data_IF_059346859782
#
_entry.id   IF_059346859782
#
_cell.length_a   1.000
_cell.length_b   1.000
_cell.length_c   1.000
_cell.angle_alpha   90.00
_cell.angle_beta   90.00
_cell.angle_gamma   90.00
#
_symmetry.space_group_name_H-M   'P 1'
#
loop_
_entity.id
_entity.type
_entity.pdbx_description
1 polymer ?
#
# COMPACT_ATOMS: atom_id res chain seq x y z
N UNK A 1 4.19 23.26 -20.46
CA UNK A 1 3.94 21.64 -20.96
C UNK A 1 4.22 21.20 -19.52
N UNK A 2 3.48 20.90 -18.42
CA UNK A 2 3.91 20.53 -17.04
C UNK A 2 3.58 18.82 -17.44
N UNK A 3 4.81 18.30 -17.15
CA UNK A 3 5.11 16.96 -16.35
C UNK A 3 3.95 16.23 -16.31
N UNK A 4 3.05 15.27 -16.70
CA UNK A 4 2.09 15.09 -16.12
C UNK A 4 2.95 13.78 -14.62
N UNK A 5 2.64 14.65 -13.60
CA UNK A 5 3.54 13.68 -12.29
C UNK A 5 2.55 12.21 -11.99
N UNK A 6 2.86 11.30 -12.58
CA UNK A 6 2.67 10.17 -12.55
C UNK A 6 2.09 9.68 -11.13
N UNK A 7 0.34 9.96 -10.92
CA UNK A 7 -0.27 9.83 -9.77
C UNK A 7 0.20 8.20 -9.27
N UNK A 8 0.70 7.94 -8.43
CA UNK A 8 1.28 7.31 -7.26
C UNK A 8 -0.17 7.38 -6.27
N UNK A 9 -0.60 5.94 -5.64
CA UNK A 9 -1.38 5.95 -5.10
C UNK A 9 -0.52 4.55 -3.80
N UNK A 10 -0.58 5.56 -2.09
CA UNK A 10 -0.42 4.71 -1.52
C UNK A 10 -1.76 3.97 -1.15
N UNK A 11 -1.43 2.23 -0.83
CA UNK A 11 -2.64 1.50 -0.24
C UNK A 11 -2.13 1.02 0.94
N UNK A 12 -2.68 1.09 2.34
CA UNK A 12 -2.18 0.92 3.41
C UNK A 12 -3.47 -0.17 3.82
N UNK A 13 -3.45 -1.98 4.44
CA UNK A 13 -4.29 -2.72 4.54
C UNK A 13 -4.35 -2.48 6.41
N UNK A 14 -5.52 -1.70 6.75
CA UNK A 14 -5.99 -1.49 8.26
C UNK A 14 -6.50 -2.47 8.46
N UNK A 15 -7.33 -4.00 8.10
CA UNK A 15 -8.07 -4.74 8.99
C UNK A 15 -7.36 -6.10 8.93
N UNK A 16 -7.27 -7.03 9.68
CA UNK A 16 -6.89 -8.17 10.03
C UNK A 16 -7.07 -8.98 8.77
N UNK A 17 -7.11 -10.15 8.89
CA UNK A 17 -6.97 -11.62 7.94
C UNK A 17 -8.17 -12.47 7.92
N UNK A 18 -9.20 -12.16 9.00
CA UNK A 18 -9.90 -13.01 9.51
C UNK A 18 -11.33 -12.88 8.97
N UNK A 19 -12.22 -13.61 8.99
CA UNK A 19 -13.84 -13.22 8.14
C UNK A 19 -13.38 -12.59 6.80
N UNK A 20 -12.72 -12.67 6.16
CA UNK A 20 -12.65 -12.33 4.27
C UNK A 20 -13.34 -13.03 3.16
N UNK A 21 -14.19 -12.71 2.74
CA UNK A 21 -14.55 -12.96 1.62
C UNK A 21 -13.46 -13.59 0.86
N UNK A 22 -13.44 -14.59 -0.16
CA UNK A 22 -12.28 -15.21 -0.58
C UNK A 22 -11.59 -14.29 -1.97
N UNK A 23 -12.93 -13.78 -2.88
CA UNK A 23 -12.74 -13.17 -3.69
C UNK A 23 -11.60 -11.58 -3.24
N UNK A 24 -11.85 -11.07 -1.64
CA UNK A 24 -10.98 -10.10 -1.43
C UNK A 24 -10.06 -9.89 -0.88
N UNK A 25 -9.76 -11.65 -0.37
CA UNK A 25 -8.38 -11.93 0.34
C UNK A 25 -7.43 -12.54 -0.98
N UNK A 26 -7.66 -12.59 -1.56
CA UNK A 26 -7.07 -13.00 -3.22
C UNK A 26 -7.02 -11.43 -3.87
N UNK A 27 -7.72 -10.36 -4.15
CA UNK A 27 -7.02 -9.14 -4.51
C UNK A 27 -5.86 -8.72 -3.40
N UNK A 28 -5.98 -8.71 -2.32
CA UNK A 28 -5.44 -7.74 -1.67
C UNK A 28 -3.82 -9.03 -1.47
N UNK A 29 -3.86 -10.06 -1.84
CA UNK A 29 -2.81 -10.66 -1.76
C UNK A 29 -2.24 -10.16 -3.28
N UNK A 30 -3.03 -10.00 -4.34
CA UNK A 30 -1.93 -10.38 -5.56
C UNK A 30 -1.71 -8.50 -5.54
N UNK A 31 -2.44 -7.40 -4.73
CA UNK A 31 -1.80 -6.33 -4.25
C UNK A 31 -0.97 -6.36 -3.40
N UNK A 32 0.39 -7.56 -2.76
CA UNK A 32 0.95 -7.71 -2.01
C UNK A 32 0.61 -7.45 -0.93
N UNK A 33 -0.78 -6.91 -0.28
CA UNK A 33 -1.21 -6.76 0.69
C UNK A 33 -1.70 -8.28 1.88
N UNK A 34 -0.46 -8.37 2.05
CA UNK A 34 -0.59 -9.52 2.86
C UNK A 34 -1.02 -9.75 4.57
N UNK A 35 -0.59 -8.81 5.60
CA UNK A 35 -1.36 -8.44 6.97
C UNK A 35 -1.35 -6.82 7.19
N UNK A 36 -2.09 -6.39 8.42
CA UNK A 36 -2.13 -5.61 8.42
C UNK A 36 -1.32 -4.60 8.59
N UNK A 37 -1.05 -3.21 8.14
CA UNK A 37 -0.29 -2.38 8.19
C UNK A 37 0.72 -2.76 7.15
N UNK A 38 0.11 -3.54 6.39
CA UNK A 38 1.12 -3.22 5.25
C UNK A 38 0.51 -2.36 4.05
N UNK A 39 1.89 -1.71 3.21
CA UNK A 39 1.66 -0.48 2.50
C UNK A 39 2.18 -1.10 1.37
N UNK A 40 1.43 -0.76 0.21
CA UNK A 40 2.18 -0.61 -1.16
C UNK A 40 1.68 0.51 -1.93
N UNK A 41 2.51 0.87 -2.92
CA UNK A 41 2.67 1.78 -4.03
C UNK A 41 2.02 1.37 -5.78
N UNK A 42 1.01 1.80 -5.35
CA UNK A 42 0.47 1.83 -7.00
C UNK A 42 -0.11 2.73 -7.72
N UNK A 43 0.13 2.72 -9.30
CA UNK A 43 -0.64 3.57 -10.16
C UNK A 43 -2.07 3.49 -9.94
N UNK A 44 -2.51 4.35 -10.74
CA UNK A 44 -4.03 4.06 -11.23
C UNK A 44 -4.39 3.24 -11.71
N UNK A 45 -3.68 2.66 -12.64
CA UNK A 45 -4.34 1.16 -13.30
C UNK A 45 -4.60 0.27 -12.61
N UNK A 46 -3.90 0.26 -11.29
CA UNK A 46 -4.78 -0.91 -10.27
C UNK A 46 -5.62 -0.50 -9.12
N UNK A 47 -6.40 0.91 -9.77
CA UNK A 47 -7.48 1.41 -9.07
C UNK A 47 -8.61 0.57 -8.53
N UNK A 48 -8.86 -0.34 -9.67
CA UNK A 48 -10.22 -1.05 -9.74
C UNK A 48 -10.18 -2.11 -8.64
N UNK A 49 -8.62 -2.92 -8.36
CA UNK A 49 -8.74 -3.91 -7.26
C UNK A 49 -8.54 -2.98 -6.08
N UNK A 50 -8.33 -2.16 -5.85
CA UNK A 50 -8.64 -1.04 -4.69
C UNK A 50 -9.55 -0.67 -3.89
N UNK A 51 -10.89 -0.42 -5.07
CA UNK A 51 -11.73 0.15 -4.82
C UNK A 51 -12.33 -1.14 -4.29
N UNK A 52 -11.86 -2.57 -5.13
CA UNK A 52 -13.07 -3.63 -4.83
C UNK A 52 -12.58 -4.40 -3.07
N UNK A 53 -10.97 -3.61 -2.71
CA UNK A 53 -10.62 -3.99 -1.01
C UNK A 53 -10.95 -2.94 -0.21
N UNK A 54 -11.90 -1.46 -0.48
CA UNK A 54 -12.11 -0.69 0.24
C UNK A 54 -12.61 -1.15 1.60
N UNK A 55 -13.10 -2.18 1.65
CA UNK A 55 -13.56 -2.07 3.37
C UNK A 55 -12.44 -2.88 4.23
N UNK A 56 -11.32 -3.13 3.53
CA UNK A 56 -9.98 -3.50 4.09
C UNK A 56 -8.88 -2.69 4.31
N UNK A 57 -8.70 -1.40 3.10
CA UNK A 57 -7.77 -0.70 3.01
C UNK A 57 -7.98 0.41 2.73
N UNK A 58 -7.30 1.32 3.20
CA UNK A 58 -7.06 2.82 3.51
C UNK A 58 -6.03 3.39 2.20
N UNK A 59 -6.45 4.09 1.37
CA UNK A 59 -5.69 4.54 -0.10
C UNK A 59 -5.71 5.87 0.30
N UNK A 60 -4.97 6.73 -0.68
CA UNK A 60 -4.44 8.25 -0.72
C UNK A 60 -3.66 8.58 -1.99
N UNK A 61 -3.54 9.72 -2.38
CA UNK A 61 -2.38 9.85 -3.41
C UNK A 61 -1.22 10.40 -2.37
N UNK A 62 -0.01 9.80 -3.20
CA UNK A 62 1.50 9.96 -1.50
C UNK A 62 2.33 11.16 -2.44
N UNK A 63 2.85 12.02 -1.88
CA UNK A 63 3.55 12.97 -2.20
C UNK A 63 5.03 12.22 -2.31
N UNK A 64 5.96 13.28 -3.25
CA UNK A 64 7.08 12.25 -3.08
C UNK A 64 8.06 12.83 -2.16
N UNK A 65 7.61 13.52 -1.34
CA UNK A 65 8.73 13.24 -0.07
C UNK A 65 8.01 12.30 0.86
N UNK A 66 7.44 12.01 1.16
CA UNK A 66 6.25 10.78 1.88
C UNK A 66 6.97 9.14 1.41
N UNK A 67 6.87 9.51 -0.08
CA UNK A 67 7.53 8.19 -0.64
C UNK A 67 9.26 8.20 -0.50
N UNK A 68 10.19 9.05 -0.39
CA UNK A 68 11.45 8.92 -0.36
C UNK A 68 11.69 8.44 1.43
N UNK A 69 10.75 9.28 2.11
CA UNK A 69 10.69 8.94 3.49
C UNK A 69 10.05 7.51 3.88
N UNK A 70 9.36 7.28 3.22
CA UNK A 70 8.99 5.30 3.05
C UNK A 70 9.98 4.38 2.66
N UNK A 71 10.30 4.64 1.72
CA UNK A 71 11.54 3.82 0.98
C UNK A 71 12.78 3.94 1.87
N UNK A 72 13.57 4.85 2.36
CA UNK A 72 14.47 4.99 3.31
C UNK A 72 14.03 4.07 4.64
N UNK A 73 13.23 4.68 5.46
CA UNK A 73 12.97 4.22 6.69
C UNK A 73 12.59 2.33 6.49
N UNK A 74 11.86 2.07 5.59
CA UNK A 74 11.18 0.84 5.69
C UNK A 74 11.56 0.37 4.40
N UNK A 75 12.00 0.29 3.32
CA UNK A 75 12.19 -0.32 1.82
C UNK A 75 13.29 -1.19 2.61
N UNK A 76 13.00 -2.76 2.30
CA UNK A 76 13.69 -3.58 2.51
C UNK A 76 13.50 -4.29 0.92
N UNK A 77 15.43 -4.92 0.90
CA UNK A 77 15.76 -5.14 -0.44
C UNK A 77 15.58 -6.40 -0.77
N UNK A 78 15.15 -6.51 -1.88
CA UNK A 78 14.37 -8.08 -2.50
C UNK A 78 15.60 -8.59 -2.88
N UNK A 79 16.10 -10.04 -1.86
CA UNK A 79 16.81 -10.79 -2.26
C UNK A 79 16.63 -12.03 -2.72
N UNK A 80 14.67 -12.18 -3.54
CA UNK A 80 14.04 -13.18 -3.80
C UNK A 80 14.58 -13.31 -5.53
N UNK A 81 14.17 -15.05 -5.89
CA UNK A 81 14.40 -15.69 -7.65
C UNK A 81 13.85 -14.18 -8.22
N UNK A 82 14.11 -13.49 -9.36
CA UNK A 82 13.39 -12.34 -10.45
C UNK A 82 12.76 -13.48 -11.22
N UNK A 83 13.46 -14.91 -12.09
CA UNK A 83 12.79 -15.72 -12.52
C UNK A 83 12.71 -16.47 -12.47
N UNK A 84 12.14 -17.47 -13.12
CA UNK A 84 11.30 -18.89 -13.27
C UNK A 84 13.01 -19.95 -13.31
N UNK A 85 13.49 -20.90 -12.94
CA UNK A 85 14.62 -21.93 -13.50
C UNK A 85 14.39 -22.04 -14.96
N UNK A 86 13.08 -21.93 -15.99
CA UNK A 86 13.23 -21.78 -17.04
C UNK A 86 13.46 -20.26 -17.36
N UNK A 87 13.56 -18.91 -17.07
CA UNK A 87 13.56 -17.89 -17.13
C UNK A 87 12.52 -17.47 -18.42
N UNK A 88 11.31 -18.31 -17.95
CA UNK A 88 9.85 -18.10 -19.23
C UNK A 88 8.72 -17.01 -17.69
N UNK A 89 9.12 -17.16 -16.84
CA UNK A 89 8.58 -16.20 -15.96
C UNK A 89 9.44 -15.06 -15.25
N UNK A 90 8.69 -13.90 -15.00
CA UNK A 90 9.25 -12.93 -14.22
C UNK A 90 8.17 -12.81 -13.14
N UNK A 91 8.97 -12.47 -12.11
CA UNK A 91 8.37 -12.31 -10.89
C UNK A 91 8.31 -10.80 -10.77
N UNK A 92 7.07 -10.21 -10.88
CA UNK A 92 6.89 -8.84 -10.59
C UNK A 92 6.87 -8.23 -9.02
N UNK A 93 7.35 -8.88 -8.13
CA UNK A 93 7.19 -9.21 -6.58
C UNK A 93 8.06 -7.66 -6.13
N UNK A 94 9.43 -6.82 -6.81
CA UNK A 94 9.84 -6.17 -6.33
C UNK A 94 10.15 -4.70 -6.89
N UNK A 95 10.24 -3.12 -6.55
CA UNK A 95 10.18 -2.35 -7.14
C UNK A 95 11.41 -1.99 -7.42
N UNK A 96 11.94 -1.00 -8.41
CA UNK A 96 13.78 -0.08 -8.38
C UNK A 96 13.58 1.28 -7.98
N UNK A 97 14.53 1.11 -7.52
CA UNK A 97 14.22 2.77 -6.57
C UNK A 97 15.80 2.92 -6.58
N UNK A 98 16.39 4.05 -7.38
CA UNK A 98 17.78 4.14 -7.30
C UNK A 98 18.67 3.35 -7.56
N UNK A 99 18.79 2.22 -8.51
CA UNK A 99 19.29 1.02 -9.08
C UNK A 99 19.19 -0.50 -7.93
N UNK A 100 18.79 -0.17 -7.07
CA UNK A 100 18.36 -0.98 -5.94
C UNK A 100 16.74 -1.60 -6.04
N UNK A 101 16.44 -2.73 -5.94
CA UNK A 101 15.33 -3.76 -5.99
C UNK A 101 15.02 -3.55 -4.31
N UNK A 102 14.04 -3.05 -4.29
CA UNK A 102 12.91 -3.25 -2.96
C UNK A 102 12.14 -4.03 -2.92
N UNK A 103 11.23 -4.41 -1.91
CA UNK A 103 9.94 -5.57 -2.19
C UNK A 103 9.07 -4.34 -2.08
N UNK A 104 8.05 -5.12 -2.82
CA UNK A 104 7.30 -4.51 -3.67
C UNK A 104 6.12 -3.67 -2.03
N UNK A 105 5.80 -4.28 -1.08
CA UNK A 105 5.65 -4.04 0.01
C UNK A 105 6.41 -3.62 1.17
N UNK A 106 5.93 -2.03 2.14
CA UNK A 106 6.61 -2.16 2.93
C UNK A 106 5.88 -2.19 3.98
N UNK A 107 6.18 -2.82 5.21
CA UNK A 107 5.64 -3.05 6.88
C UNK A 107 5.82 -1.39 7.29
N UNK A 108 4.81 -1.35 7.80
CA UNK A 108 4.69 -0.15 8.79
C UNK A 108 4.30 -0.54 10.09
N UNK A 109 4.71 0.31 10.91
CA UNK A 109 3.86 0.31 12.36
C UNK A 109 2.51 0.61 12.45
N UNK A 110 2.12 0.58 13.59
CA UNK A 110 0.79 0.92 13.89
C UNK A 110 1.04 2.77 13.89
N UNK A 111 -0.01 3.64 13.82
CA UNK A 111 -0.13 4.70 13.60
C UNK A 111 0.17 5.20 15.45
N UNK A 112 1.29 6.61 14.99
CA UNK A 112 1.03 7.28 16.93
C UNK A 112 -0.10 7.81 16.95
N UNK A 113 -0.89 7.87 17.83
CA UNK A 113 -1.82 8.50 18.04
C UNK A 113 -3.26 7.43 18.02
N UNK A 114 -3.08 6.16 17.20
CA UNK A 114 -4.16 5.45 17.08
C UNK A 114 -5.18 6.05 15.50
N UNK A 115 -5.51 4.98 15.17
CA UNK A 115 -6.35 5.25 13.94
C UNK A 115 -7.78 6.32 13.75
N UNK A 116 -8.58 6.60 13.28
CA UNK A 116 -9.56 7.82 13.56
C UNK A 116 -10.60 7.54 14.67
N UNK A 117 -11.17 8.66 14.75
CA UNK A 117 -12.13 8.32 16.04
C UNK A 117 -13.09 7.10 15.94
N UNK A 118 -13.95 6.63 15.07
CA UNK A 118 -14.78 6.02 14.75
C UNK A 118 -14.12 4.28 14.58
N UNK A 119 -12.46 4.28 14.53
CA UNK A 119 -12.10 3.00 14.20
C UNK A 119 -11.90 2.30 13.05
N UNK A 120 -11.64 1.46 13.13
CA UNK A 120 -10.67 0.63 11.52
C UNK A 120 -12.10 0.18 10.88
N UNK A 121 -13.16 -0.12 11.38
CA UNK A 121 -14.49 -0.74 10.45
C UNK A 121 -15.02 0.44 9.70
N UNK A 122 -14.55 1.61 9.84
CA UNK A 122 -15.84 2.89 9.17
C UNK A 122 -14.73 3.49 8.49
N UNK A 123 -15.75 3.86 7.47
CA UNK A 123 -15.28 4.30 6.32
C UNK A 123 -14.72 6.32 6.26
N UNK A 124 -13.53 6.77 6.15
CA UNK A 124 -12.96 8.06 6.18
C UNK A 124 -13.95 9.16 5.86
N UNK A 125 -15.26 9.10 5.23
CA UNK A 125 -15.70 10.25 5.16
C UNK A 125 -16.99 10.25 6.43
N UNK A 126 -16.87 9.09 7.13
CA UNK A 126 -17.73 8.97 8.48
C UNK A 126 -16.74 9.30 9.60
N UNK A 127 -15.21 9.53 8.99
CA UNK A 127 -14.37 9.52 10.56
C UNK A 127 -14.11 8.57 10.91
N UNK A 128 -13.92 7.54 10.58
CA UNK A 128 -13.32 6.21 10.17
C UNK A 128 -11.89 5.60 9.38
N UNK A 129 -11.21 4.89 9.16
CA UNK A 129 -9.81 5.06 8.63
C UNK A 129 -9.91 3.65 7.38
N UNK A 130 -11.26 3.40 6.77
CA UNK A 130 -11.17 2.98 5.56
C UNK A 130 -11.50 3.84 4.15
N UNK A 131 -11.17 3.15 3.08
CA UNK A 131 -11.48 4.02 1.83
C UNK A 131 -10.38 5.07 1.35
N UNK A 132 -10.87 5.73 0.43
CA UNK A 132 -10.00 7.27 0.12
C UNK A 132 -9.94 8.04 1.16
N UNK A 133 -8.73 8.72 0.75
CA UNK A 133 -8.56 10.00 1.83
C UNK A 133 -7.78 10.64 1.26
N UNK A 134 -7.29 10.73 0.43
CA UNK A 134 -6.86 11.83 -0.64
C UNK A 134 -5.42 12.34 -0.24
N UNK A 135 -4.76 13.55 0.04
CA UNK A 135 -3.61 13.57 0.57
C UNK A 135 -3.49 13.26 1.69
N UNK A 136 -4.52 13.25 2.69
CA UNK A 136 -4.33 12.56 4.55
C UNK A 136 -3.94 11.70 4.77
N UNK A 137 -3.29 10.51 3.32
CA UNK A 137 -2.55 9.44 3.47
C UNK A 137 -1.22 10.03 3.83
N UNK A 138 -0.63 11.17 3.53
CA UNK A 138 0.84 11.45 4.20
C UNK A 138 0.83 11.56 5.26
N UNK A 139 -0.10 12.28 5.91
CA UNK A 139 0.14 12.42 7.32
C UNK A 139 -0.18 11.03 8.36
N UNK A 140 -1.06 10.06 7.87
CA UNK A 140 -0.81 8.49 7.85
C UNK A 140 0.51 7.89 8.23
N UNK A 141 1.17 8.25 7.17
CA UNK A 141 2.43 7.33 6.58
C UNK A 141 3.68 7.58 7.66
N UNK A 142 3.29 9.31 7.88
CA UNK A 142 4.66 9.79 8.82
C UNK A 142 4.03 9.01 10.20
N UNK A 143 2.70 9.21 10.77
CA UNK A 143 2.39 8.56 12.09
C UNK A 143 2.81 6.77 12.19
N UNK A 144 3.08 6.23 11.06
CA UNK A 144 3.97 4.70 11.15
C UNK A 144 4.46 4.25 10.68
N UNK A 145 5.55 4.85 9.70
CA UNK A 145 6.96 5.21 9.80
C UNK A 145 7.66 5.72 10.81
#
# INVERSE_FOLDING_TARGET
>A
MSEEKKKRLAVIRVRGQTGIKKDIKDTLKMLCLYRSNYCVVVDDSLLGMVRKAKDYVTWGEIDDETYRLLVEKRGKEYKGRLTDSKKKINYKKFIIVNNKKYKKYFRLSPPRGGFERKGIKTPFTKSGALGYRKEKINDLIKKMV
#
